data_IF_162095637130
#
_entry.id   IF_162095637130
#
_cell.length_a   1.000
_cell.length_b   1.000
_cell.length_c   1.000
_cell.angle_alpha   90.00
_cell.angle_beta   90.00
_cell.angle_gamma   90.00
#
_symmetry.space_group_name_H-M   'P 1'
#
loop_
_entity.id
_entity.type
_entity.pdbx_description
1 polymer ?
#
# COMPACT_ATOMS: atom_id res chain seq x y z
N UNK A 1 17.93 3.06 -13.32
CA UNK A 1 18.71 2.42 -13.20
C UNK A 1 18.89 2.13 -11.05
N UNK A 2 19.03 3.90 -10.58
CA UNK A 2 18.82 3.76 -9.24
C UNK A 2 18.01 2.67 -8.55
N UNK A 3 16.74 2.90 -9.06
CA UNK A 3 15.58 2.45 -8.79
C UNK A 3 15.73 1.05 -8.45
N UNK A 4 15.91 -0.02 -9.50
CA UNK A 4 16.49 -1.26 -9.33
C UNK A 4 17.60 -1.56 -8.43
N UNK A 5 18.84 -0.88 -8.62
CA UNK A 5 19.76 -1.35 -7.53
C UNK A 5 19.53 -1.16 -6.03
N UNK A 6 18.27 0.10 -5.73
CA UNK A 6 17.32 0.36 -4.14
C UNK A 6 16.97 -0.87 -3.89
N UNK A 7 15.79 -0.77 -4.64
CA UNK A 7 14.93 -2.58 -4.47
C UNK A 7 15.64 -3.67 -4.21
N UNK A 8 16.95 -3.89 -5.11
CA UNK A 8 17.84 -5.16 -4.85
C UNK A 8 18.78 -5.03 -3.33
N UNK A 9 18.66 -3.84 -3.12
CA UNK A 9 19.33 -3.37 -1.53
C UNK A 9 18.46 -3.78 -0.31
N UNK A 10 17.33 -3.45 -0.37
CA UNK A 10 15.96 -4.08 0.01
C UNK A 10 15.61 -5.13 0.36
N UNK A 11 15.88 -6.16 -0.66
CA UNK A 11 15.57 -7.30 -1.19
C UNK A 11 16.68 -8.22 -0.17
N UNK A 12 17.96 -8.14 -0.58
CA UNK A 12 18.83 -8.49 -0.20
C UNK A 12 19.15 -8.19 1.73
N UNK A 13 18.48 -7.10 1.95
CA UNK A 13 18.99 -6.75 3.62
C UNK A 13 17.54 -7.72 4.34
N UNK A 14 16.11 -8.00 3.63
CA UNK A 14 15.57 -8.72 4.28
C UNK A 14 15.45 -10.06 3.98
N UNK A 15 16.29 -10.17 3.01
CA UNK A 15 16.98 -12.19 3.45
C UNK A 15 17.80 -12.01 4.09
N UNK A 16 18.77 -11.07 4.20
CA UNK A 16 20.02 -11.33 5.52
C UNK A 16 19.16 -11.44 7.21
N UNK A 17 18.13 -11.15 7.22
CA UNK A 17 17.55 -10.57 7.92
C UNK A 17 16.68 -11.82 8.21
N UNK A 18 16.44 -12.70 7.92
CA UNK A 18 15.78 -14.47 7.63
C UNK A 18 14.47 -14.27 7.23
N UNK A 19 14.09 -13.69 5.78
CA UNK A 19 13.05 -13.07 5.12
C UNK A 19 13.07 -14.62 4.16
N UNK A 20 12.01 -15.11 3.75
CA UNK A 20 12.13 -16.34 3.18
C UNK A 20 11.84 -15.94 1.60
N UNK A 21 12.30 -15.86 0.53
CA UNK A 21 12.28 -16.04 -0.58
C UNK A 21 11.43 -17.29 -1.14
N UNK A 22 9.79 -17.06 -1.52
CA UNK A 22 9.03 -18.08 -1.45
C UNK A 22 9.02 -18.17 -3.17
N UNK A 23 9.15 -17.22 -3.96
CA UNK A 23 8.82 -17.06 -5.38
C UNK A 23 10.16 -16.10 -6.09
N UNK A 24 11.04 -16.37 -7.02
CA UNK A 24 11.36 -15.60 -8.00
C UNK A 24 11.35 -15.51 -9.23
N UNK A 25 10.96 -14.48 -9.88
CA UNK A 25 10.74 -15.04 -11.56
C UNK A 25 12.24 -15.42 -12.28
N UNK A 26 12.46 -16.81 -12.91
CA UNK A 26 13.60 -17.09 -13.14
C UNK A 26 14.56 -16.13 -14.51
N UNK A 27 13.62 -15.64 -15.39
CA UNK A 27 14.15 -15.20 -16.33
C UNK A 27 13.64 -13.69 -16.84
N UNK A 28 14.59 -13.42 -16.68
CA UNK A 28 14.70 -11.34 -17.41
C UNK A 28 15.29 -11.12 -18.42
N UNK A 29 14.99 -9.98 -18.86
CA UNK A 29 15.38 -9.59 -20.51
C UNK A 29 16.90 -8.97 -19.75
N UNK A 30 17.85 -9.35 -20.88
CA UNK A 30 19.22 -9.13 -20.64
C UNK A 30 19.38 -7.82 -20.78
N UNK A 31 18.51 -7.02 -21.26
CA UNK A 31 18.94 -5.34 -22.00
C UNK A 31 17.51 -4.98 -21.03
N UNK A 32 17.73 -3.29 -20.51
CA UNK A 32 16.67 -2.65 -19.82
C UNK A 32 16.98 -2.77 -18.41
N UNK A 33 15.84 -2.05 -17.44
CA UNK A 33 15.83 -1.86 -16.27
C UNK A 33 15.00 -2.56 -15.59
N UNK A 34 14.58 -3.78 -15.74
CA UNK A 34 13.98 -5.12 -15.14
C UNK A 34 14.23 -5.61 -13.69
N UNK A 35 13.59 -5.61 -12.64
CA UNK A 35 13.98 -6.28 -11.50
C UNK A 35 12.23 -7.20 -11.52
N UNK A 36 13.69 -9.25 -10.93
CA UNK A 36 12.27 -9.87 -11.27
C UNK A 36 11.16 -9.71 -10.03
N UNK A 37 10.12 -10.47 -10.40
CA UNK A 37 8.93 -10.42 -9.22
C UNK A 37 9.17 -11.39 -8.80
N UNK A 38 8.95 -11.14 -7.49
CA UNK A 38 9.87 -11.58 -6.17
C UNK A 38 8.85 -11.50 -4.62
N UNK A 39 8.77 -12.81 -4.38
CA UNK A 39 7.35 -13.18 -3.26
C UNK A 39 8.19 -13.49 -2.04
N UNK A 40 8.10 -12.24 -1.02
CA UNK A 40 8.36 -13.13 0.39
C UNK A 40 7.69 -13.72 1.43
N UNK A 41 8.00 -15.00 2.18
CA UNK A 41 7.31 -14.96 3.90
C UNK A 41 8.16 -15.01 4.80
N UNK A 42 7.56 -15.14 5.32
CA UNK A 42 8.47 -14.99 7.17
C UNK A 42 8.88 -14.04 7.15
N UNK A 43 7.98 -12.88 6.86
CA UNK A 43 8.34 -11.25 6.75
C UNK A 43 7.88 -11.05 8.42
N UNK A 44 8.81 -10.06 9.21
CA UNK A 44 8.63 -9.15 9.83
C UNK A 44 8.68 -7.96 9.62
N UNK A 45 8.40 -6.82 10.70
CA UNK A 45 7.91 -5.92 10.72
C UNK A 45 8.97 -4.86 10.77
N UNK A 46 10.17 -5.43 10.81
CA UNK A 46 11.73 -4.84 10.98
C UNK A 46 12.16 -5.02 9.96
N UNK A 47 11.38 -5.49 8.56
CA UNK A 47 12.37 -6.09 7.63
C UNK A 47 11.99 -5.18 6.65
N UNK A 48 13.05 -4.60 5.84
CA UNK A 48 13.02 -3.51 4.80
C UNK A 48 12.05 -3.63 3.88
N UNK A 49 11.38 -5.18 3.41
CA UNK A 49 10.20 -5.34 2.57
C UNK A 49 9.12 -5.39 3.53
N UNK A 50 9.04 -4.82 4.56
CA UNK A 50 8.03 -4.53 5.44
C UNK A 50 7.76 -2.76 5.79
N UNK A 51 9.11 -2.52 6.32
CA UNK A 51 9.24 -0.78 6.94
C UNK A 51 9.63 -0.11 5.70
N UNK A 52 9.99 0.05 4.61
CA UNK A 52 10.52 0.84 3.30
C UNK A 52 9.40 0.34 2.64
N UNK A 53 9.45 2.14 1.19
CA UNK A 53 8.65 1.45 -0.02
C UNK A 53 9.38 0.69 -0.89
N UNK A 54 8.98 -0.59 -0.92
CA UNK A 54 9.50 -1.09 -2.52
C UNK A 54 8.75 -1.00 -3.77
N UNK A 55 9.59 0.09 -4.29
CA UNK A 55 9.04 0.38 -5.61
C UNK A 55 9.32 -0.21 -6.60
N UNK A 56 8.73 -1.72 -6.82
CA UNK A 56 8.87 -2.65 -8.09
C UNK A 56 8.17 -3.95 -7.59
N UNK A 57 8.52 -4.98 -8.17
CA UNK A 57 7.35 -6.23 -8.72
C UNK A 57 7.98 -6.90 -7.29
N UNK A 58 7.39 -6.66 -5.59
CA UNK A 58 8.64 -7.37 -4.58
C UNK A 58 7.31 -7.22 -3.60
N UNK A 59 6.49 -7.90 -3.24
CA UNK A 59 5.63 -8.76 -2.38
C UNK A 59 6.05 -9.30 -1.32
N UNK A 60 5.95 -9.27 0.69
CA UNK A 60 5.77 -9.54 1.39
C UNK A 60 4.62 -10.02 2.12
N UNK A 61 4.78 -11.56 2.55
CA UNK A 61 3.71 -12.12 3.07
C UNK A 61 3.86 -12.39 4.20
N UNK A 62 3.19 -11.35 5.47
CA UNK A 62 3.25 -11.26 6.59
C UNK A 62 1.62 -12.39 7.33
N UNK A 63 2.35 -12.93 8.70
CA UNK A 63 0.69 -13.72 9.00
C UNK A 63 0.25 -13.19 9.88
N UNK A 64 -1.05 -13.05 10.53
CA UNK A 64 -1.94 -12.46 11.27
C UNK A 64 -1.92 -13.33 12.25
N UNK A 65 -1.90 -12.49 13.87
CA UNK A 65 -3.16 -14.26 14.54
C UNK A 65 -3.81 -14.34 14.93
N UNK A 66 -4.65 -13.09 14.47
CA UNK A 66 -5.96 -12.80 14.50
C UNK A 66 -6.62 -11.62 13.47
N UNK A 67 -7.39 -11.64 13.53
CA UNK A 67 -8.17 -10.42 11.99
C UNK A 67 -8.05 -8.92 12.83
N UNK A 68 -7.95 -8.31 14.14
CA UNK A 68 -7.48 -7.79 14.46
C UNK A 68 -5.88 -7.75 14.30
N UNK A 69 -5.16 -8.06 14.65
CA UNK A 69 -3.57 -8.09 14.52
C UNK A 69 -3.38 -7.59 13.24
N UNK A 70 -4.12 -8.35 12.09
CA UNK A 70 -4.20 -8.31 10.84
C UNK A 70 -4.43 -6.63 10.41
N UNK A 71 -4.91 -5.83 11.21
CA UNK A 71 -5.15 -4.29 11.20
C UNK A 71 -3.96 -3.60 11.58
N UNK A 72 -4.04 -4.24 12.81
CA UNK A 72 -2.49 -3.65 13.21
C UNK A 72 -1.30 -3.36 12.49
N UNK A 73 -1.23 -4.63 11.93
CA UNK A 73 0.19 -4.96 11.17
C UNK A 73 -0.04 -4.14 9.66
N UNK A 74 -1.17 -3.78 9.19
CA UNK A 74 -1.75 -3.03 7.91
C UNK A 74 -1.40 -1.62 8.55
N UNK A 75 -1.61 -1.24 9.89
CA UNK A 75 -1.53 0.44 10.09
C UNK A 75 0.01 0.77 10.21
N UNK A 76 1.18 -0.28 11.10
CA UNK A 76 1.99 0.17 11.26
C UNK A 76 3.04 0.08 9.83
N UNK A 77 2.46 0.62 9.21
CA UNK A 77 3.40 1.10 7.89
C UNK A 77 3.40 2.91 8.31
N UNK A 78 4.22 3.30 7.49
CA UNK A 78 4.21 5.09 7.28
C UNK A 78 3.72 5.70 6.05
N UNK A 79 3.02 4.71 5.31
CA UNK A 79 1.96 4.99 4.41
C UNK A 79 0.71 4.58 4.30
N UNK A 80 0.09 5.31 3.46
CA UNK A 80 -1.60 5.12 3.49
C UNK A 80 -2.36 5.10 2.12
N UNK A 81 -1.58 5.14 0.96
CA UNK A 81 -2.49 5.55 -0.14
C UNK A 81 -3.76 4.29 -0.22
N UNK A 82 -3.09 3.33 -0.15
CA UNK A 82 -4.67 2.25 -0.53
C UNK A 82 -4.44 0.92 0.22
N UNK A 83 -5.94 0.48 0.23
CA UNK A 83 -5.49 -1.14 0.81
C UNK A 83 -6.55 -2.58 0.26
N UNK A 84 -6.32 -3.35 0.50
CA UNK A 84 -7.80 -4.31 0.07
C UNK A 84 -8.14 -5.19 1.28
N UNK A 85 -9.41 -5.21 1.22
CA UNK A 85 -9.87 -6.51 2.38
C UNK A 85 -11.01 -7.40 1.39
N UNK A 86 -10.25 -8.84 1.46
CA UNK A 86 -10.41 -9.31 1.05
C UNK A 86 -11.59 -10.63 1.69
N UNK A 87 -12.75 -10.75 1.98
CA UNK A 87 -13.61 -11.51 2.63
C UNK A 87 -14.67 -11.96 2.29
N UNK A 88 -15.47 -13.01 2.92
CA UNK A 88 -17.20 -13.07 2.32
C UNK A 88 -18.01 -12.53 3.23
N UNK A 89 -17.21 -12.21 4.87
CA UNK A 89 -18.52 -11.39 6.01
C UNK A 89 -18.05 -9.75 5.38
N UNK A 90 -18.78 -9.19 4.61
CA UNK A 90 -18.61 -8.14 4.12
C UNK A 90 -19.05 -7.25 4.95
N UNK A 91 -20.08 -7.41 6.42
CA UNK A 91 -20.17 -6.47 7.28
C UNK A 91 -19.11 -6.58 8.09
N UNK A 92 -18.44 -7.50 8.73
CA UNK A 92 -16.94 -7.38 9.28
C UNK A 92 -15.59 -6.66 7.81
N UNK A 93 -15.82 -6.72 7.13
CA UNK A 93 -15.10 -6.03 6.20
C UNK A 93 -15.12 -4.43 6.24
N UNK A 94 -16.04 -3.70 6.20
CA UNK A 94 -17.11 -2.46 6.62
C UNK A 94 -16.70 -2.16 7.50
N UNK A 95 -16.21 -2.94 9.16
CA UNK A 95 -16.18 -2.50 10.50
C UNK A 95 -14.50 -2.14 10.23
N UNK A 96 -13.80 -3.39 9.69
CA UNK A 96 -12.46 -2.87 9.72
C UNK A 96 -11.81 -2.10 8.51
N UNK A 97 -12.51 -1.84 7.44
CA UNK A 97 -11.84 -0.61 7.07
C UNK A 97 -12.23 0.29 7.60
N UNK A 98 -12.91 1.05 8.18
CA UNK A 98 -12.53 2.47 9.09
C UNK A 98 -11.69 2.49 10.03
N UNK A 99 -11.24 1.06 10.51
CA UNK A 99 -9.76 0.56 11.34
C UNK A 99 -8.80 1.07 10.62
N UNK A 100 -8.78 0.75 9.14
CA UNK A 100 -7.74 0.75 8.30
C UNK A 100 -7.24 2.06 7.96
N UNK A 101 -5.58 2.81 8.20
CA UNK A 101 -5.18 3.92 8.08
C UNK A 101 -4.61 3.73 6.91
N UNK A 102 -5.64 4.05 5.70
CA UNK A 102 -5.27 4.23 4.46
C UNK A 102 -6.65 5.38 3.94
N UNK A 103 -5.79 6.19 2.65
CA UNK A 103 -7.03 7.16 2.34
C UNK A 103 -8.15 6.67 1.30
N UNK A 104 -8.12 5.18 0.60
CA UNK A 104 -8.66 4.18 0.53
C UNK A 104 -8.69 2.80 0.74
N UNK A 105 -9.34 2.31 1.11
CA UNK A 105 -10.38 1.16 1.45
C UNK A 105 -11.16 0.22 0.49
N UNK A 106 -10.57 -0.79 -0.19
CA UNK A 106 -11.75 -1.62 -0.91
C UNK A 106 -11.95 -2.51 -0.54
N UNK A 107 -12.67 -3.05 -0.39
CA UNK A 107 -13.31 -4.62 0.15
C UNK A 107 -13.79 -5.65 -1.41
N UNK A 108 -13.12 -6.95 -1.60
CA UNK A 108 -13.49 -7.75 -2.46
C UNK A 108 -13.14 -7.20 -3.75
N UNK A 109 -11.87 -5.77 -4.02
CA UNK A 109 -11.50 -5.12 -5.18
C UNK A 109 -9.87 -5.09 -4.86
N UNK A 110 -9.49 -4.64 -6.11
CA UNK A 110 -7.89 -4.39 -5.95
C UNK A 110 -8.00 -2.35 -5.40
N UNK A 111 -7.27 -1.95 -5.10
CA UNK A 111 -6.85 -0.91 -4.99
C UNK A 111 -6.66 0.18 -6.61
N UNK A 112 -8.44 0.45 -6.85
CA UNK A 112 -8.40 1.10 -8.15
C UNK A 112 -8.06 3.08 -8.33
N UNK A 113 -8.13 4.13 -9.41
CA UNK A 113 -8.82 5.24 -9.12
C UNK A 113 -10.15 5.27 -9.83
N UNK A 114 -11.14 5.73 -9.34
CA UNK A 114 -12.30 6.06 -10.46
C UNK A 114 -12.59 7.55 -10.37
N UNK A 115 -12.65 8.50 -11.60
CA UNK A 115 -13.29 9.71 -11.66
C UNK A 115 -14.34 10.10 -10.56
N UNK A 116 -15.43 9.50 -10.34
CA UNK A 116 -16.06 9.82 -9.94
C UNK A 116 -16.10 9.62 -7.85
N UNK A 117 -14.46 9.12 -7.87
CA UNK A 117 -14.43 8.82 -6.16
C UNK A 117 -13.18 9.63 -6.09
N UNK A 118 -13.40 10.27 -4.56
CA UNK A 118 -11.96 11.03 -4.29
C UNK A 118 -10.88 9.64 -3.80
N UNK A 119 -9.85 9.84 -4.78
CA UNK A 119 -8.46 9.34 -4.31
C UNK A 119 -7.59 10.37 -3.97
N UNK A 120 -6.73 9.13 -3.51
CA UNK A 120 -6.31 9.79 -2.16
C UNK A 120 -4.85 9.36 -0.62
N UNK A 121 -3.77 9.76 -0.75
CA UNK A 121 -3.05 9.08 0.74
C UNK A 121 -3.51 9.87 1.62
N UNK A 122 -2.93 8.92 2.78
CA UNK A 122 -2.77 9.80 3.73
C UNK A 122 -1.35 9.80 4.93
N UNK A 123 -0.92 9.71 5.70
CA UNK A 123 0.76 10.15 6.21
C UNK A 123 1.30 10.21 5.28
N UNK A 124 2.76 9.61 4.55
CA UNK A 124 3.89 9.64 3.85
C UNK A 124 3.11 9.61 2.21
N UNK A 125 1.64 8.94 1.89
CA UNK A 125 1.36 8.61 0.77
C UNK A 125 0.41 10.22 0.08
N UNK A 126 0.83 11.15 0.94
CA UNK A 126 0.21 12.30 0.22
C UNK A 126 -0.74 13.62 1.45
N UNK A 127 -1.28 14.39 0.57
CA UNK A 127 -2.44 15.39 0.95
C UNK A 127 -3.31 15.40 0.42
N UNK A 128 -4.36 15.07 1.14
CA UNK A 128 -5.28 15.92 0.01
C UNK A 128 -6.14 14.76 -1.06
N UNK A 129 -6.95 15.01 -2.00
CA UNK A 129 -7.56 14.07 -2.40
C UNK A 129 -7.64 14.29 -4.01
N UNK A 130 -7.82 13.60 -5.13
CA UNK A 130 -7.85 13.84 -6.35
C UNK A 130 -9.54 13.01 -6.72
N UNK A 131 -9.96 13.61 -7.69
CA UNK A 131 -10.79 12.98 -8.67
C UNK A 131 -11.61 13.06 -7.58
N UNK A 132 -13.31 12.74 -8.25
CA UNK A 132 -14.68 13.37 -7.71
C UNK A 132 -14.67 15.07 -7.27
N UNK A 133 -16.13 15.14 -6.28
CA UNK A 133 -16.42 16.58 -6.24
C UNK A 133 -14.57 16.78 -4.99
N UNK A 134 -14.51 16.25 -4.29
CA UNK A 134 -13.45 16.65 -3.30
C UNK A 134 -12.21 16.84 -3.90
N UNK A 135 -11.55 16.25 -4.85
CA UNK A 135 -10.83 16.29 -6.00
C UNK A 135 -10.78 18.14 -6.91
N UNK A 136 -12.18 18.80 -6.86
CA UNK A 136 -12.10 19.85 -7.89
C UNK A 136 -12.55 20.93 -6.64
N UNK A 137 -12.66 20.61 -5.39
CA UNK A 137 -12.82 21.57 -4.58
C UNK A 137 -11.16 21.86 -4.50
N UNK A 138 -10.03 21.12 -4.13
CA UNK A 138 -8.78 20.92 -4.03
C UNK A 138 -8.45 22.14 -4.97
N UNK A 139 -8.96 22.75 -5.86
CA UNK A 139 -8.39 23.67 -6.41
C UNK A 139 -9.23 24.94 -6.32
N UNK A 140 -10.26 25.01 -5.52
CA UNK A 140 -11.08 26.18 -5.46
C UNK A 140 -10.88 26.61 -4.54
N UNK A 141 -11.40 28.15 -3.75
CA UNK A 141 -11.54 28.57 -2.73
C UNK A 141 -12.64 29.00 -2.01
N UNK A 142 -13.05 28.18 -0.66
CA UNK A 142 -14.39 28.75 -0.31
C UNK A 142 -14.44 30.12 0.56
N UNK A 143 -15.33 30.77 0.02
CA UNK A 143 -15.72 32.23 0.05
C UNK A 143 -17.18 32.61 1.02
N UNK A 144 -17.33 32.69 2.04
CA UNK A 144 -18.30 32.86 2.73
C UNK A 144 -18.92 33.77 2.35
N UNK A 145 -20.21 34.01 2.35
CA UNK A 145 -21.13 35.61 2.42
C UNK A 145 -21.87 35.68 3.33
N UNK A 146 -21.73 36.52 4.39
CA UNK A 146 -23.10 37.01 5.33
C UNK A 146 -23.47 37.82 5.58
N UNK A 147 -25.35 37.83 5.35
CA UNK A 147 -25.78 38.98 4.97
C UNK A 147 -26.98 39.33 5.97
N UNK A 148 -26.52 40.14 6.79
CA UNK A 148 -27.60 40.48 8.03
C UNK A 148 -28.91 40.86 7.87
#
# INVERSE_FOLDING_TARGET
>A
KDMVSHLHAQVSRSVRMGGHVVFKYPQMPKKGFYYPPTLFSRVRTDMPVFSEETFGPVAGIISADSPTHSIELANLTEYGLGSSIWTSDVKKAEAFARRIQAGNVFVNANVASDPRIAFGGIKRSGLGKEMGEMGIKEFVNAKTIWIK
#
